data_IF_780391726573
#
_entry.id   IF_780391726573
#
_cell.length_a   1.000
_cell.length_b   1.000
_cell.length_c   1.000
_cell.angle_alpha   90.00
_cell.angle_beta   90.00
_cell.angle_gamma   90.00
#
_symmetry.space_group_name_H-M   'P 1'
#
loop_
_entity.id
_entity.type
_entity.pdbx_description
1 polymer ?
#
# COMPACT_ATOMS: atom_id res chain seq x y z
N UNK A 1 7.40 -23.48 -1.94
CA UNK A 1 6.58 -23.61 -0.86
C UNK A 1 6.78 -24.93 -0.86
N UNK A 2 6.48 -25.29 0.79
CA UNK A 2 6.70 -26.42 1.38
C UNK A 2 5.22 -27.01 2.24
N UNK A 3 5.05 -28.36 1.84
CA UNK A 3 4.55 -29.15 2.32
C UNK A 3 4.44 -29.14 4.41
N UNK A 4 3.56 -28.75 4.80
CA UNK A 4 2.96 -28.68 6.20
C UNK A 4 3.38 -30.43 6.98
N UNK A 5 4.93 -30.40 7.24
CA UNK A 5 5.32 -32.19 8.46
C UNK A 5 4.08 -32.67 8.52
N UNK A 6 4.00 -33.90 8.58
CA UNK A 6 2.77 -34.85 9.64
C UNK A 6 3.06 -34.50 10.87
N UNK A 7 4.21 -34.46 11.44
CA UNK A 7 4.28 -34.69 12.63
C UNK A 7 3.56 -33.61 13.13
N UNK A 8 3.74 -32.37 12.26
CA UNK A 8 3.14 -31.20 13.07
C UNK A 8 1.74 -30.69 12.80
N UNK A 9 1.13 -31.40 12.08
CA UNK A 9 -0.45 -32.16 11.75
C UNK A 9 -0.72 -32.61 12.42
N UNK A 10 0.00 -33.82 13.50
CA UNK A 10 -0.75 -34.67 14.40
C UNK A 10 -0.69 -33.61 15.94
N UNK A 11 0.11 -32.44 15.63
CA UNK A 11 0.53 -32.01 16.90
C UNK A 11 -0.75 -30.52 17.14
N UNK A 12 -1.09 -30.22 15.93
CA UNK A 12 -2.31 -29.69 15.63
C UNK A 12 -3.90 -29.88 15.82
N UNK A 13 -3.76 -31.72 15.54
CA UNK A 13 -4.79 -32.37 15.71
C UNK A 13 -5.29 -32.50 17.38
N UNK A 14 -4.01 -32.69 17.94
CA UNK A 14 -3.95 -33.00 19.44
C UNK A 14 -4.30 -31.60 20.11
N UNK A 15 -4.18 -30.24 19.96
CA UNK A 15 -4.38 -29.11 20.67
C UNK A 15 -6.09 -28.70 20.27
N UNK A 16 -6.38 -28.72 19.20
CA UNK A 16 -7.41 -28.76 18.71
C UNK A 16 -8.04 -29.92 19.26
N UNK A 17 -8.26 -31.12 19.50
CA UNK A 17 -9.10 -31.84 20.24
C UNK A 17 -8.99 -31.55 21.86
N UNK A 18 -8.09 -31.10 22.46
CA UNK A 18 -8.48 -30.59 23.71
C UNK A 18 -9.48 -29.46 23.80
N UNK A 19 -8.95 -28.33 22.73
CA UNK A 19 -9.72 -27.38 22.89
C UNK A 19 -10.94 -27.41 22.70
N UNK A 20 -11.20 -28.29 21.27
CA UNK A 20 -13.33 -28.64 21.04
C UNK A 20 -13.24 -29.80 22.35
N UNK A 21 -12.36 -30.34 22.32
CA UNK A 21 -12.94 -31.53 23.59
C UNK A 21 -13.78 -32.81 23.57
N UNK A 22 -13.30 -33.20 22.17
CA UNK A 22 -13.30 -33.90 21.50
C UNK A 22 -12.41 -35.10 20.48
N UNK A 23 -12.48 -36.19 20.39
CA UNK A 23 -11.62 -36.72 19.55
C UNK A 23 -11.64 -37.12 18.30
N UNK A 24 -12.97 -37.40 18.19
CA UNK A 24 -13.46 -37.22 16.52
C UNK A 24 -13.16 -35.88 16.04
N UNK A 25 -12.15 -35.72 15.31
CA UNK A 25 -11.49 -34.45 14.71
C UNK A 25 -10.63 -34.85 13.17
N UNK A 26 -10.91 -34.81 12.33
CA UNK A 26 -10.29 -34.74 10.90
C UNK A 26 -10.12 -33.46 10.07
N UNK A 27 -8.74 -33.45 9.84
CA UNK A 27 -8.29 -32.12 8.87
C UNK A 27 -8.80 -32.55 7.54
N UNK A 28 -9.83 -31.79 7.20
CA UNK A 28 -10.55 -31.51 5.75
C UNK A 28 -9.52 -30.89 4.87
N UNK A 29 -8.77 -30.17 5.36
CA UNK A 29 -8.39 -29.03 3.76
C UNK A 29 -6.79 -28.38 5.04
N UNK A 30 -5.72 -28.09 4.17
CA UNK A 30 -4.48 -27.24 4.71
C UNK A 30 -4.31 -26.37 3.03
N UNK A 31 -4.65 -25.01 3.48
CA UNK A 31 -4.39 -24.12 2.26
C UNK A 31 -3.32 -23.25 2.90
N UNK A 32 -2.41 -22.56 1.87
CA UNK A 32 -1.63 -21.86 1.81
C UNK A 32 -1.84 -20.56 2.33
N UNK A 33 -1.32 -19.41 3.48
CA UNK A 33 -1.65 -18.15 3.72
C UNK A 33 -1.96 -17.32 2.58
N UNK A 34 -0.98 -17.68 1.59
CA UNK A 34 -0.62 -17.18 0.16
C UNK A 34 -2.13 -17.00 -1.05
N UNK A 35 -2.72 -18.33 -0.45
CA UNK A 35 -4.25 -18.58 -1.43
C UNK A 35 -4.90 -17.85 -1.16
N UNK A 36 -4.88 -17.30 0.26
CA UNK A 36 -6.18 -16.47 1.09
C UNK A 36 -6.07 -14.95 0.67
N UNK A 37 -4.73 -14.16 -0.06
CA UNK A 37 -4.36 -13.05 -0.14
C UNK A 37 -3.52 -12.39 0.79
N UNK A 38 -2.31 -13.85 1.22
CA UNK A 38 -1.30 -13.49 2.63
C UNK A 38 -0.61 -12.60 1.17
N UNK A 39 0.97 -12.11 1.78
CA UNK A 39 1.75 -11.18 1.05
C UNK A 39 2.61 -12.05 0.66
N UNK A 40 3.09 -11.85 -0.36
CA UNK A 40 4.25 -12.73 -1.20
C UNK A 40 5.50 -12.80 -0.14
N UNK A 41 5.87 -14.11 0.13
CA UNK A 41 6.85 -14.14 1.38
C UNK A 41 8.29 -13.82 1.46
N UNK A 42 8.88 -12.65 1.48
CA UNK A 42 10.42 -12.20 1.59
C UNK A 42 11.16 -13.89 1.51
N UNK A 43 12.04 -14.12 0.33
CA UNK A 43 13.34 -15.38 0.25
C UNK A 43 14.30 -15.45 1.81
N UNK A 44 13.39 -15.43 2.80
CA UNK A 44 14.53 -15.21 4.03
C UNK A 44 13.93 -16.59 4.35
N UNK A 45 15.07 -17.66 4.88
CA UNK A 45 15.47 -18.99 5.44
C UNK A 45 14.32 -19.01 6.58
N UNK A 46 13.70 -20.08 6.66
CA UNK A 46 12.94 -20.37 7.90
C UNK A 46 11.75 -19.19 8.40
N UNK A 47 11.68 -18.47 7.67
CA UNK A 47 10.45 -17.50 7.78
C UNK A 47 9.23 -18.47 6.49
N UNK A 48 8.51 -18.57 7.43
CA UNK A 48 7.04 -18.69 6.79
C UNK A 48 5.44 -18.27 7.01
N UNK A 49 5.05 -17.69 5.88
CA UNK A 49 3.49 -16.90 6.66
C UNK A 49 2.56 -17.92 7.14
N UNK A 50 3.01 -18.61 7.34
CA UNK A 50 2.08 -19.64 7.84
C UNK A 50 0.67 -20.48 7.01
N UNK A 51 -0.40 -21.08 7.71
CA UNK A 51 -0.94 -21.97 6.56
C UNK A 51 -2.22 -21.83 7.69
N UNK A 52 -3.49 -21.76 6.73
CA UNK A 52 -4.80 -22.01 7.20
C UNK A 52 -5.39 -23.69 7.26
N UNK A 53 -5.83 -24.36 8.69
CA UNK A 53 -5.87 -25.48 8.48
C UNK A 53 -7.50 -25.53 8.75
N UNK A 54 -7.95 -26.38 8.08
CA UNK A 54 -9.95 -26.50 8.18
C UNK A 54 -10.14 -27.59 9.22
N UNK A 55 -10.59 -27.92 9.92
CA UNK A 55 -10.97 -29.18 10.56
C UNK A 55 -12.24 -29.07 10.60
N UNK A 56 -12.72 -30.76 10.16
CA UNK A 56 -14.26 -31.08 10.50
C UNK A 56 -14.44 -31.89 12.06
N UNK A 57 -15.68 -31.62 12.69
CA UNK A 57 -15.67 -32.68 13.70
C UNK A 57 -17.43 -33.02 13.36
N UNK A 58 -17.77 -34.12 14.03
CA UNK A 58 -19.11 -34.95 14.07
C UNK A 58 -20.18 -34.14 15.36
N UNK A 59 -19.32 -33.62 15.92
CA UNK A 59 -19.21 -32.96 17.57
C UNK A 59 -19.85 -31.24 17.34
N UNK A 60 -20.67 -30.83 17.81
CA UNK A 60 -20.65 -29.14 18.11
C UNK A 60 -19.51 -28.68 18.85
N UNK A 61 -19.44 -27.47 18.43
CA UNK A 61 -18.39 -26.14 18.97
C UNK A 61 -18.43 -26.14 20.30
N UNK A 62 -16.93 -26.30 21.25
CA UNK A 62 -17.01 -26.06 22.54
C UNK A 62 -17.41 -24.96 22.80
N UNK A 63 -17.75 -24.61 24.32
CA UNK A 63 -17.85 -23.34 24.20
C UNK A 63 -16.43 -22.08 24.69
N UNK A 64 -15.48 -22.82 24.98
CA UNK A 64 -14.25 -22.02 23.96
C UNK A 64 -14.30 -21.53 22.18
N UNK A 65 -14.85 -22.14 22.24
CA UNK A 65 -14.68 -21.91 20.26
C UNK A 65 -15.91 -21.45 19.76
N UNK A 66 -17.01 -21.90 20.74
CA UNK A 66 -18.15 -20.76 20.44
C UNK A 66 -17.86 -18.86 20.99
N UNK A 67 -16.86 -18.62 21.67
CA UNK A 67 -17.04 -17.27 21.95
C UNK A 67 -16.08 -16.93 20.89
N UNK A 68 -15.86 -17.54 19.70
CA UNK A 68 -14.75 -16.30 18.74
C UNK A 68 -16.56 -15.73 17.45
N UNK A 69 -17.34 -16.36 18.18
CA UNK A 69 -19.02 -15.71 17.51
C UNK A 69 -19.45 -14.63 18.66
N UNK A 70 -18.68 -14.36 19.41
CA UNK A 70 -19.56 -13.29 20.47
C UNK A 70 -18.98 -11.65 19.79
N UNK A 71 -20.00 -10.88 19.94
CA UNK A 71 -19.44 -9.50 19.67
C UNK A 71 -18.74 -8.96 20.46
N UNK A 72 -17.70 -9.38 21.51
CA UNK A 72 -16.75 -8.68 22.51
C UNK A 72 -15.45 -9.07 21.57
N UNK A 73 -15.33 -10.44 20.98
CA UNK A 73 -14.55 -10.80 20.48
C UNK A 73 -14.04 -10.06 19.26
N UNK A 74 -15.52 -10.27 18.72
CA UNK A 74 -15.04 -9.30 17.11
C UNK A 74 -14.76 -8.03 16.95
N UNK A 75 -15.25 -7.06 18.12
CA UNK A 75 -14.79 -5.76 18.60
C UNK A 75 -13.41 -5.72 19.22
N UNK A 76 -13.17 -7.00 19.98
CA UNK A 76 -11.48 -6.90 20.63
C UNK A 76 -10.11 -6.64 19.16
N UNK A 77 -10.79 -8.09 17.97
CA UNK A 77 -9.91 -8.09 16.82
C UNK A 77 -10.12 -6.81 16.03
N UNK A 78 -10.73 -5.94 15.78
CA UNK A 78 -10.93 -4.51 15.18
C UNK A 78 -9.88 -4.24 15.88
N UNK A 79 -9.93 -3.28 17.43
CA UNK A 79 -9.37 -2.83 17.81
C UNK A 79 -7.67 -2.79 17.42
N UNK A 80 -7.22 -4.05 17.16
CA UNK A 80 -5.50 -4.51 17.04
C UNK A 80 -5.03 -4.46 18.53
N UNK A 81 -6.25 -4.60 19.42
CA UNK A 81 -5.73 -5.04 21.03
C UNK A 81 -5.46 -6.66 20.80
N UNK A 82 -4.36 -7.13 21.74
CA UNK A 82 -3.71 -8.48 21.76
C UNK A 82 -5.17 -9.16 22.36
N UNK A 83 -5.74 -9.31 21.72
CA UNK A 83 -7.44 -10.28 22.05
C UNK A 83 -6.24 -11.00 23.60
N UNK A 84 -7.56 -10.69 24.39
CA UNK A 84 -7.45 -11.32 26.31
C UNK A 84 -8.33 -12.95 25.62
N UNK A 85 -7.54 -13.32 25.67
CA UNK A 85 -8.23 -15.00 25.66
C UNK A 85 -8.47 -14.94 27.11
N UNK A 86 -9.53 -15.10 27.65
CA UNK A 86 -10.18 -15.60 29.43
C UNK A 86 -9.14 -16.87 29.35
N UNK A 87 -8.10 -16.87 31.02
CA UNK A 87 -7.62 -18.11 30.71
C UNK A 87 -8.46 -19.62 30.69
N UNK A 88 -7.99 -20.28 30.35
CA UNK A 88 -8.64 -21.72 30.15
C UNK A 88 -8.91 -22.38 28.51
N UNK A 89 -8.83 -21.04 27.78
CA UNK A 89 -9.17 -21.60 26.13
C UNK A 89 -7.73 -20.95 25.08
N UNK A 90 -7.06 -20.85 25.53
CA UNK A 90 -5.37 -20.98 25.02
C UNK A 90 -4.57 -22.07 25.51
N UNK A 91 -4.85 -23.22 24.17
CA UNK A 91 -3.99 -24.39 24.44
C UNK A 91 -3.34 -24.15 23.28
N UNK A 92 -2.31 -23.88 23.95
CA UNK A 92 -0.96 -24.75 22.20
C UNK A 92 0.11 -24.66 23.06
N UNK A 93 0.69 -26.44 22.62
CA UNK A 93 1.62 -27.03 22.99
C UNK A 93 3.19 -26.10 22.72
N UNK A 94 2.85 -26.18 21.43
CA UNK A 94 4.01 -25.08 20.39
C UNK A 94 3.78 -23.52 20.17
N UNK A 95 4.44 -22.65 20.62
CA UNK A 95 3.92 -21.24 20.32
C UNK A 95 4.12 -20.65 19.12
N UNK A 96 5.03 -21.41 18.05
CA UNK A 96 4.92 -21.36 16.80
C UNK A 96 3.42 -21.46 16.00
N UNK A 97 2.68 -22.62 16.42
CA UNK A 97 1.45 -23.02 15.98
C UNK A 97 0.42 -22.99 16.60
N UNK A 98 0.90 -21.89 17.22
CA UNK A 98 -0.34 -21.01 18.09
C UNK A 98 -1.49 -20.71 16.88
N UNK A 99 -3.08 -21.00 17.27
CA UNK A 99 -4.13 -20.77 16.46
C UNK A 99 -4.29 -19.19 17.12
N UNK A 100 -4.06 -18.16 15.55
CA UNK A 100 -4.55 -16.93 15.71
C UNK A 100 -6.25 -16.54 15.59
N UNK A 101 -6.58 -16.71 17.09
CA UNK A 101 -7.84 -16.13 17.17
C UNK A 101 -8.60 -15.38 16.45
N UNK A 102 -7.90 -14.79 16.14
CA UNK A 102 -9.35 -13.47 15.33
C UNK A 102 -9.08 -13.57 13.55
N UNK A 103 -8.23 -14.42 13.27
CA UNK A 103 -8.28 -14.95 11.68
C UNK A 103 -9.25 -17.08 11.49
N UNK A 104 -9.82 -17.06 13.41
CA UNK A 104 -10.60 -17.84 12.95
C UNK A 104 -11.95 -17.82 12.70
N UNK A 105 -12.48 -18.84 12.07
CA UNK A 105 -13.97 -18.71 11.49
C UNK A 105 -14.84 -19.99 11.94
N UNK A 106 -15.62 -20.38 12.59
CA UNK A 106 -16.35 -21.63 12.56
C UNK A 106 -17.78 -21.34 11.65
N UNK A 107 -17.94 -22.57 11.07
CA UNK A 107 -18.75 -23.29 10.30
C UNK A 107 -19.73 -23.78 10.52
N UNK A 108 -21.00 -23.61 10.84
CA UNK A 108 -22.06 -24.80 11.12
C UNK A 108 -22.94 -24.95 9.98
N UNK A 109 -22.36 -26.60 9.61
CA UNK A 109 -23.28 -26.70 8.39
C UNK A 109 -24.58 -27.68 8.82
N UNK A 110 -24.94 -27.61 10.15
CA UNK A 110 -26.61 -28.16 10.29
C UNK A 110 -27.33 -27.15 10.11
N UNK A 111 -27.08 -25.53 9.96
CA UNK A 111 -27.96 -24.93 9.31
C UNK A 111 -27.82 -24.14 7.83
N UNK A 112 -27.27 -25.42 7.00
CA UNK A 112 -28.09 -25.21 5.92
C UNK A 112 -28.94 -24.19 5.54
N UNK A 113 -28.63 -22.47 4.84
CA UNK A 113 -29.59 -21.85 4.25
C UNK A 113 -30.31 -22.44 3.44
N UNK A 114 -31.50 -22.25 3.43
CA UNK A 114 -32.45 -22.95 2.06
C UNK A 114 -31.61 -22.71 0.62
N UNK A 115 -31.64 -23.92 0.27
CA UNK A 115 -30.93 -23.53 -1.60
C UNK A 115 -32.27 -22.31 -1.82
N UNK A 116 -31.39 -21.32 -2.85
CA UNK A 116 -32.45 -20.72 -3.33
C UNK A 116 -33.29 -21.06 -4.19
N UNK A 117 -34.71 -21.29 -4.43
CA UNK A 117 -35.68 -22.07 -5.17
C UNK A 117 -34.79 -22.08 -6.56
N UNK A 118 -34.98 -23.41 -6.61
CA UNK A 118 -34.46 -23.31 -8.42
C UNK A 118 -34.93 -22.83 -8.84
N UNK A 119 -34.51 -21.98 -10.09
CA UNK A 119 -34.96 -20.87 -11.29
C UNK A 119 -35.85 -21.80 -12.07
N UNK A 120 -36.90 -21.26 -12.50
CA UNK A 120 -38.48 -22.25 -13.00
C UNK A 120 -37.74 -22.03 -14.38
N UNK A 121 -36.99 -23.36 -14.57
CA UNK A 121 -37.51 -23.48 -15.93
C UNK A 121 -38.62 -23.54 -16.44
N UNK A 122 -39.13 -22.90 -17.32
CA UNK A 122 -40.10 -22.59 -18.35
C UNK A 122 -40.01 -23.63 -19.34
N UNK A 123 -41.09 -24.16 -20.08
CA UNK A 123 -40.90 -25.27 -20.86
C UNK A 123 -40.17 -24.81 -22.13
N UNK A 124 -39.26 -24.07 -22.71
CA UNK A 124 -39.13 -23.17 -23.28
C UNK A 124 -39.76 -23.31 -24.88
N UNK A 125 -41.13 -23.61 -24.56
CA UNK A 125 -41.82 -23.70 -26.16
C UNK A 125 -43.03 -22.38 -25.17
N UNK A 126 -43.02 -21.29 -26.40
CA UNK A 126 -43.64 -20.27 -26.59
C UNK A 126 -44.84 -20.99 -26.62
N UNK A 127 -46.48 -21.03 -26.20
CA UNK A 127 -47.64 -21.16 -26.40
C UNK A 127 -47.92 -20.56 -27.33
N UNK A 128 -48.63 -21.14 -28.94
CA UNK A 128 -48.43 -20.72 -30.08
C UNK A 128 -50.23 -19.61 -30.03
N UNK A 129 -49.67 -18.68 -29.76
CA UNK A 129 -50.59 -17.64 -29.81
C UNK A 129 -50.26 -15.58 -29.37
N UNK A 130 -49.34 -15.90 -27.87
CA UNK A 130 -48.91 -14.81 -27.63
C UNK A 130 -47.90 -13.75 -28.08
N UNK A 131 -48.06 -13.10 -28.64
CA UNK A 131 -46.99 -12.01 -29.53
C UNK A 131 -46.02 -11.82 -28.22
N UNK A 132 -44.78 -12.08 -28.74
CA UNK A 132 -43.46 -12.03 -28.28
C UNK A 132 -43.51 -10.21 -27.55
N UNK A 133 -44.19 -9.70 -26.92
CA UNK A 133 -44.15 -7.81 -26.47
C UNK A 133 -42.61 -7.21 -25.58
N UNK A 134 -41.35 -7.72 -26.22
CA UNK A 134 -39.91 -7.79 -24.60
C UNK A 134 -40.29 -6.15 -24.73
N UNK A 135 -39.58 -5.90 -23.48
CA UNK A 135 -39.79 -4.25 -22.81
C UNK A 135 -38.94 -3.60 -23.63
N UNK A 136 -39.60 -2.71 -24.64
CA UNK A 136 -38.72 -1.81 -25.52
C UNK A 136 -37.27 -0.68 -24.99
N UNK A 137 -37.39 -0.74 -23.53
CA UNK A 137 -36.24 0.12 -22.87
C UNK A 137 -36.43 -0.84 -21.81
N UNK A 138 -35.51 -0.84 -20.48
CA UNK A 138 -34.66 -1.34 -19.46
C UNK A 138 -35.12 -1.01 -18.56
N UNK A 139 -35.89 -0.95 -17.69
CA UNK A 139 -36.13 -0.62 -16.51
C UNK A 139 -35.44 0.94 -16.38
N UNK A 140 -35.97 2.22 -15.63
CA UNK A 140 -35.97 3.42 -15.18
C UNK A 140 -35.16 3.21 -13.99
N UNK A 141 -33.21 3.24 -14.48
CA UNK A 141 -32.05 2.92 -13.47
C UNK A 141 -31.73 4.77 -13.26
N UNK A 142 -32.27 4.51 -11.75
CA UNK A 142 -31.16 6.09 -10.87
C UNK A 142 -29.89 6.39 -11.15
N UNK A 143 -29.34 7.05 -11.93
CA UNK A 143 -28.10 7.21 -12.01
C UNK A 143 -27.73 8.37 -10.85
N UNK A 144 -28.75 8.79 -10.09
CA UNK A 144 -28.21 10.02 -8.77
C UNK A 144 -26.94 9.28 -8.12
N UNK A 145 -26.91 7.72 -7.50
CA UNK A 145 -26.12 8.13 -6.50
C UNK A 145 -24.88 7.56 -7.38
N UNK A 146 -24.81 7.40 -9.10
CA UNK A 146 -23.65 7.05 -9.43
C UNK A 146 -23.14 8.32 -9.55
N UNK A 147 -23.20 9.22 -10.08
CA UNK A 147 -23.07 10.67 -10.23
C UNK A 147 -23.02 11.27 -9.40
N UNK A 148 -23.60 11.47 -7.86
CA UNK A 148 -22.61 12.02 -6.19
C UNK A 148 -21.57 11.32 -6.26
N UNK A 149 -21.24 9.94 -6.51
CA UNK A 149 -20.08 9.26 -6.16
C UNK A 149 -18.97 9.84 -7.48
N UNK A 150 -19.26 9.68 -8.63
CA UNK A 150 -18.22 9.89 -9.76
C UNK A 150 -18.05 11.12 -9.85
N UNK A 151 -18.92 11.96 -9.74
CA UNK A 151 -18.75 13.59 -9.76
C UNK A 151 -18.60 14.27 -8.54
N UNK A 152 -19.67 14.28 -7.95
CA UNK A 152 -19.56 15.44 -6.80
C UNK A 152 -18.42 15.05 -5.99
N UNK A 153 -18.58 14.02 -5.46
CA UNK A 153 -17.07 13.37 -4.12
C UNK A 153 -16.35 13.95 -5.04
N UNK A 154 -15.29 13.92 -5.90
CA UNK A 154 -13.84 14.10 -6.62
C UNK A 154 -14.03 15.65 -6.53
N UNK A 155 -15.16 16.47 -6.78
CA UNK A 155 -15.15 17.96 -6.87
C UNK A 155 -15.31 18.52 -5.66
N UNK A 156 -15.94 17.73 -4.82
CA UNK A 156 -15.90 18.50 -3.22
C UNK A 156 -14.64 18.22 -2.88
N UNK A 157 -13.73 17.34 -3.01
CA UNK A 157 -12.24 17.04 -2.53
C UNK A 157 -11.31 18.12 -3.68
N UNK A 158 -11.40 18.34 -4.76
CA UNK A 158 -10.65 19.29 -5.09
C UNK A 158 -10.69 20.62 -4.80
N UNK A 159 -11.92 20.92 -4.41
CA UNK A 159 -12.33 22.39 -3.63
C UNK A 159 -11.70 22.07 -2.59
N UNK A 160 -11.76 21.35 -1.41
CA UNK A 160 -11.10 21.51 -0.17
C UNK A 160 -9.79 21.77 -0.31
N UNK A 161 -8.83 20.72 -1.26
CA UNK A 161 -7.79 21.37 -1.93
C UNK A 161 -7.04 22.39 -1.99
N UNK A 162 -8.34 23.39 -2.66
CA UNK A 162 -7.93 24.34 -3.54
C UNK A 162 -8.07 25.69 -2.26
N UNK A 163 -8.79 25.37 -1.61
CA UNK A 163 -9.16 26.38 -0.19
C UNK A 163 -8.10 26.12 0.96
N UNK A 164 -7.50 24.86 1.05
CA UNK A 164 -6.26 24.55 1.74
C UNK A 164 -5.32 24.90 1.42
N UNK A 165 -4.52 25.04 -0.42
CA UNK A 165 -3.74 25.65 -0.78
C UNK A 165 -3.86 27.29 -0.90
N UNK A 166 -4.98 27.60 -1.02
CA UNK A 166 -5.50 29.15 -0.91
C UNK A 166 -4.77 29.64 0.77
N UNK A 167 -5.51 28.86 1.54
CA UNK A 167 -5.21 28.96 2.98
C UNK A 167 -3.86 29.27 3.36
N UNK A 168 -3.17 28.35 2.99
CA UNK A 168 -1.61 28.00 2.89
C UNK A 168 -0.66 29.42 2.04
N UNK A 169 -0.99 29.39 1.13
CA UNK A 169 -0.45 30.52 -0.13
C UNK A 169 -0.75 31.99 0.78
N UNK A 170 -1.76 31.89 1.40
CA UNK A 170 -2.20 33.14 1.80
C UNK A 170 -1.44 33.79 3.47
N UNK A 171 -1.56 32.77 4.11
CA UNK A 171 -1.30 32.66 5.85
C UNK A 171 0.37 32.26 5.78
N UNK A 172 0.97 31.64 4.78
CA UNK A 172 2.27 31.60 4.46
C UNK A 172 3.31 32.76 4.00
N UNK A 173 2.48 33.30 2.54
CA UNK A 173 3.27 34.14 2.56
C UNK A 173 3.02 35.37 3.05
N UNK A 174 2.82 35.57 3.96
CA UNK A 174 2.66 36.95 5.29
C UNK A 174 3.76 36.32 6.24
N UNK A 175 4.29 34.91 6.01
CA UNK A 175 5.30 34.23 6.88
C UNK A 175 6.13 34.62 6.32
N UNK A 176 6.64 34.51 4.95
CA UNK A 176 8.24 35.10 4.50
C UNK A 176 8.13 36.52 4.46
N UNK A 177 7.47 37.28 4.68
CA UNK A 177 7.31 39.28 4.96
C UNK A 177 7.84 38.94 6.40
N UNK A 178 7.11 38.58 7.50
CA UNK A 178 7.59 38.40 8.53
C UNK A 178 8.46 38.08 9.23
N UNK A 179 9.01 36.57 8.20
CA UNK A 179 10.63 35.89 8.40
C UNK A 179 11.40 36.97 8.42
N UNK A 180 11.48 37.60 6.80
CA UNK A 180 12.62 38.67 6.07
C UNK A 180 12.15 40.03 6.70
N UNK A 181 11.57 39.87 7.61
CA UNK A 181 11.77 41.14 8.78
C UNK A 181 12.45 41.07 10.21
N UNK A 182 12.62 39.76 10.46
CA UNK A 182 12.75 39.36 11.71
C UNK A 182 14.54 38.94 11.40
N UNK A 183 14.50 38.68 10.15
CA UNK A 183 16.15 37.74 9.61
C UNK A 183 17.19 39.07 9.28
N UNK A 184 18.28 39.13 9.76
CA UNK A 184 19.47 39.75 9.61
C UNK A 184 19.80 40.21 8.17
N UNK A 185 19.66 41.72 8.19
CA UNK A 185 20.01 41.89 6.43
C UNK A 185 20.98 41.75 5.96
N UNK A 186 21.93 41.29 6.65
CA UNK A 186 23.34 40.42 5.75
C UNK A 186 22.82 39.58 5.57
N UNK A 187 22.08 38.33 6.14
CA UNK A 187 21.78 37.24 5.72
C UNK A 187 20.52 37.03 4.93
N UNK A 188 19.75 38.08 4.83
CA UNK A 188 18.91 37.90 3.67
C UNK A 188 19.64 38.73 2.39
N UNK A 189 20.66 39.67 2.49
CA UNK A 189 21.17 40.13 1.20
C UNK A 189 22.28 38.84 0.54
N UNK A 190 22.85 37.98 1.36
CA UNK A 190 23.59 36.65 0.80
C UNK A 190 22.30 35.67 0.19
N UNK A 191 20.95 35.20 0.63
CA UNK A 191 20.11 34.72 0.23
C UNK A 191 19.66 35.29 -0.92
N UNK A 192 19.69 36.32 -1.25
CA UNK A 192 18.56 37.11 -2.71
C UNK A 192 20.30 36.94 -3.51
N UNK A 193 21.64 37.45 -3.69
CA UNK A 193 21.84 37.57 -4.21
C UNK A 193 22.56 35.83 -4.66
N UNK A 194 22.66 34.79 -3.74
CA UNK A 194 22.62 33.23 -4.64
C UNK A 194 21.69 32.97 -5.43
N UNK A 195 20.25 33.75 -4.69
CA UNK A 195 19.46 33.12 -5.71
C UNK A 195 18.91 33.67 -6.81
N UNK A 196 19.28 35.32 -7.01
CA UNK A 196 19.76 35.52 -8.26
C UNK A 196 20.79 35.23 -9.36
N UNK A 197 22.26 34.92 -8.47
CA UNK A 197 23.09 34.39 -9.23
C UNK A 197 22.56 32.88 -9.78
N UNK A 198 22.02 32.11 -9.22
CA UNK A 198 21.53 30.96 -9.40
C UNK A 198 20.44 30.91 -10.59
N UNK A 199 19.31 32.00 -10.41
CA UNK A 199 19.10 31.84 -11.24
C UNK A 199 19.14 32.31 -13.04
N UNK A 200 20.64 33.19 -12.54
CA UNK A 200 20.86 33.70 -14.04
C UNK A 200 21.59 32.69 -14.25
N UNK A 201 22.62 31.66 -13.51
CA UNK A 201 23.00 30.68 -14.24
C UNK A 201 21.71 29.49 -15.12
N UNK A 202 20.62 29.50 -14.64
CA UNK A 202 20.07 28.49 -14.81
C UNK A 202 19.04 28.52 -15.56
N UNK A 203 19.30 30.78 -15.72
CA UNK A 203 19.01 30.81 -17.58
C UNK A 203 19.90 30.68 -18.60
N UNK A 204 20.94 31.14 -18.22
CA UNK A 204 22.12 31.21 -19.13
C UNK A 204 22.37 29.13 -19.50
N UNK A 205 22.21 28.65 -18.69
CA UNK A 205 22.51 26.85 -18.51
C UNK A 205 21.23 26.66 -19.61
N UNK A 206 20.09 26.76 -19.42
CA UNK A 206 18.16 26.85 -20.33
C UNK A 206 19.08 27.39 -21.83
N UNK A 207 19.64 28.53 -21.85
CA UNK A 207 20.17 28.62 -22.99
C UNK A 207 21.27 28.38 -23.81
N UNK A 208 22.07 27.32 -23.38
CA UNK A 208 22.86 26.92 -24.24
C UNK A 208 22.24 26.01 -25.14
N UNK A 209 21.87 26.59 -26.24
CA UNK A 209 21.93 25.43 -27.51
C UNK A 209 22.94 24.71 -27.80
N UNK A 210 24.31 24.68 -27.22
CA UNK A 210 25.32 24.36 -28.12
C UNK A 210 25.93 23.28 -27.20
N UNK A 211 26.39 22.10 -27.35
CA UNK A 211 26.95 21.06 -26.58
C UNK A 211 27.39 21.70 -25.05
N UNK A 212 27.55 20.37 -24.38
CA UNK A 212 27.97 21.24 -23.06
C UNK A 212 29.51 20.46 -23.00
N UNK A 213 30.45 21.68 -23.33
CA UNK A 213 31.99 21.62 -23.26
C UNK A 213 32.72 20.38 -22.30
N UNK A 214 33.83 19.64 -23.03
CA UNK A 214 33.75 18.50 -22.86
C UNK A 214 34.52 18.09 -21.56
N UNK A 215 35.15 19.52 -21.03
CA UNK A 215 35.93 20.08 -19.79
C UNK A 215 34.41 19.40 -18.64
N UNK A 216 33.38 19.47 -18.67
CA UNK A 216 32.36 19.01 -17.70
C UNK A 216 31.86 18.00 -17.70
N UNK A 217 32.54 16.90 -18.54
CA UNK A 217 32.44 15.48 -18.52
C UNK A 217 32.88 14.86 -17.25
N UNK A 218 32.21 14.01 -16.78
CA UNK A 218 33.55 13.12 -15.79
C UNK A 218 34.20 12.07 -16.47
N UNK A 219 35.45 12.53 -16.03
CA UNK A 219 37.06 12.22 -16.60
C UNK A 219 36.78 10.46 -16.70
N UNK A 220 36.00 9.92 -15.93
CA UNK A 220 35.49 8.69 -15.75
C UNK A 220 34.34 8.32 -15.62
N UNK A 221 33.77 7.37 -16.04
CA UNK A 221 32.11 6.96 -15.80
C UNK A 221 32.27 6.65 -14.57
N UNK A 222 31.18 6.83 -13.46
CA UNK A 222 31.54 6.57 -12.04
C UNK A 222 30.52 5.05 -12.32
N UNK A 223 30.18 4.50 -13.17
CA UNK A 223 29.02 3.21 -13.06
C UNK A 223 30.10 1.97 -13.39
N UNK A 224 30.85 2.74 -14.92
CA UNK A 224 31.50 1.24 -15.52
C UNK A 224 33.30 1.44 -15.32
N UNK A 225 33.26 2.45 -14.55
CA UNK A 225 35.12 2.61 -14.13
C UNK A 225 35.62 2.86 -15.16
N UNK A 226 35.54 3.11 -16.38
CA UNK A 226 36.11 3.51 -17.70
C UNK A 226 36.41 4.57 -17.42
N UNK A 227 38.12 4.80 -18.22
CA UNK A 227 38.58 6.10 -18.22
C UNK A 227 38.55 6.26 -19.71
N UNK A 228 37.59 7.97 -20.16
CA UNK A 228 37.83 8.28 -21.44
C UNK A 228 38.84 8.17 -22.09
N UNK A 229 38.77 7.34 -23.48
CA UNK A 229 39.95 7.38 -24.18
C UNK A 229 41.04 8.59 -24.79
N UNK A 230 41.79 9.12 -24.69
CA UNK A 230 42.52 10.05 -24.59
C UNK A 230 42.26 10.29 -26.26
N UNK A 231 41.81 11.92 -26.93
CA UNK A 231 41.42 11.83 -28.19
C UNK A 231 42.92 13.05 -28.09
N UNK A 232 43.62 12.31 -29.16
CA UNK A 232 45.04 13.29 -29.59
C UNK A 232 44.34 14.44 -30.58
N UNK A 233 44.66 15.49 -30.37
CA UNK A 233 43.54 16.69 -30.86
C UNK A 233 45.00 18.00 -30.50
N UNK A 234 45.79 18.09 -32.11
CA UNK A 234 47.10 19.12 -31.73
C UNK A 234 46.89 20.69 -31.95
N UNK A 235 45.56 20.79 -31.39
CA UNK A 235 45.07 22.31 -31.47
C UNK A 235 43.93 22.46 -30.30
N UNK A 236 44.59 22.73 -29.45
CA UNK A 236 43.71 23.24 -28.63
C UNK A 236 44.07 24.55 -27.80
N UNK A 237 42.74 25.76 -28.39
CA UNK A 237 43.47 27.01 -28.34
C UNK A 237 43.04 27.18 -26.47
N UNK A 238 44.09 27.22 -26.02
CA UNK A 238 44.22 27.90 -24.69
C UNK A 238 43.85 29.10 -24.37
N UNK A 239 42.12 28.86 -23.53
CA UNK A 239 41.85 30.16 -23.22
C UNK A 239 42.95 30.84 -22.39
N UNK A 240 43.61 32.38 -22.12
CA UNK A 240 44.34 32.82 -21.98
C UNK A 240 43.54 33.41 -20.58
N UNK A 241 44.12 33.43 -19.62
CA UNK A 241 43.41 33.66 -18.19
C UNK A 241 43.30 35.46 -18.10
N UNK A 242 42.27 35.84 -18.45
CA UNK A 242 42.15 37.44 -18.38
C UNK A 242 42.31 37.53 -17.09
N UNK A 243 43.93 38.14 -16.64
CA UNK A 243 44.35 38.40 -15.56
C UNK A 243 43.82 40.23 -15.29
N UNK A 244 42.63 40.57 -14.93
CA UNK A 244 42.40 41.73 -14.78
C UNK A 244 43.26 42.79 -13.64
N UNK A 245 43.86 43.79 -14.33
CA UNK A 245 44.69 44.57 -13.15
C UNK A 245 43.91 45.30 -12.28
N UNK A 246 43.26 44.57 -11.13
CA UNK A 246 42.66 45.36 -10.12
C UNK A 246 43.37 45.90 -8.99
N UNK A 247 43.44 47.28 -9.30
CA UNK A 247 44.26 48.18 -8.57
C UNK A 247 44.15 48.26 -6.90
N UNK A 248 44.65 47.84 -6.28
CA UNK A 248 44.04 48.40 -4.48
C UNK A 248 44.58 49.54 -4.48
N UNK A 249 43.58 49.97 -4.11
CA UNK A 249 43.15 51.35 -4.06
C UNK A 249 42.21 51.90 -3.01
N UNK A 250 42.87 51.43 -1.76
CA UNK A 250 42.41 52.30 -0.64
C UNK A 250 43.44 52.56 0.57
N UNK A 251 43.75 53.67 1.10
CA UNK A 251 45.14 53.54 2.01
C UNK A 251 44.85 52.93 3.72
N UNK A 252 45.60 52.18 4.30
CA UNK A 252 45.43 52.08 5.56
C UNK A 252 45.49 52.97 6.95
#
# INVERSE_FOLDING_TARGET
>A
EKVLPSSVQDEIKQDLQKLWSTNALEIVNITNALDRGGRVPLPLAGHFEGVYVKVGSERYFSKCLQRVLTVEHQKQCKAEAKVKVPGGCSFCNIPSNCITWCKTALFDLTKKEPAPPAPTVGSGILEAGEGFDPPESPPSRDFFPDYIVTVIVPLILTIVLCLLLVYIMFGRREGVAKRNARTNNIQLYHHHTIHGNAEELRSMAANRSASPPLSTLPMFNSRTGERASPLQSDSIPLIMAQQDPYSDTLPR
#
